data_IF_504591975902
#
_entry.id   IF_504591975902
#
_cell.length_a   1.000
_cell.length_b   1.000
_cell.length_c   1.000
_cell.angle_alpha   90.00
_cell.angle_beta   90.00
_cell.angle_gamma   90.00
#
_symmetry.space_group_name_H-M   'P 1'
#
loop_
_entity.id
_entity.type
_entity.pdbx_description
1 polymer ?
#
# COMPACT_ATOMS: atom_id res chain seq x y z
N UNK A 1 -0.94 16.00 0.96
CA UNK A 1 0.51 15.97 0.95
C UNK A 1 1.37 14.36 1.18
N UNK A 2 2.09 14.11 0.18
CA UNK A 2 3.01 13.03 0.00
C UNK A 2 3.65 12.96 0.88
N UNK A 3 4.05 11.27 1.24
CA UNK A 3 4.89 10.98 2.46
C UNK A 3 5.35 9.19 1.68
N UNK A 4 6.61 9.11 1.91
CA UNK A 4 7.30 7.73 1.76
C UNK A 4 6.86 6.60 3.14
N UNK A 5 6.04 5.24 2.26
CA UNK A 5 5.51 4.75 3.27
C UNK A 5 6.78 2.74 2.65
N UNK A 6 6.65 2.24 3.95
CA UNK A 6 7.19 1.12 3.62
C UNK A 6 6.41 0.08 3.20
N UNK A 7 6.62 -0.31 1.87
CA UNK A 7 6.21 -1.75 1.75
C UNK A 7 5.77 -2.94 2.76
N UNK A 8 7.18 -3.30 3.11
CA UNK A 8 6.51 -4.01 4.46
C UNK A 8 6.66 -3.01 5.74
N UNK A 9 5.57 -3.35 6.41
CA UNK A 9 5.93 -2.38 7.81
C UNK A 9 6.91 -2.62 8.67
N UNK A 10 7.61 -1.64 8.94
CA UNK A 10 8.90 -1.63 10.40
C UNK A 10 8.53 -2.71 11.58
N UNK A 11 7.56 -3.02 11.67
CA UNK A 11 7.09 -3.94 12.49
C UNK A 11 7.41 -5.47 11.84
N UNK A 12 7.33 -5.22 10.96
CA UNK A 12 7.71 -6.95 9.93
C UNK A 12 8.24 -6.89 9.14
N UNK A 13 9.66 -6.06 9.44
CA UNK A 13 11.10 -5.75 9.04
C UNK A 13 11.58 -5.07 8.63
N UNK A 14 10.52 -4.35 7.68
CA UNK A 14 11.02 -3.22 6.91
C UNK A 14 12.31 -2.19 7.35
N UNK A 15 12.30 -1.92 5.83
CA UNK A 15 13.94 -1.37 6.27
C UNK A 15 13.93 -0.05 5.21
N UNK A 16 14.46 0.99 5.44
CA UNK A 16 14.36 1.95 5.13
C UNK A 16 15.42 2.28 3.36
N UNK A 17 15.54 1.04 3.06
CA UNK A 17 15.71 1.08 1.46
C UNK A 17 15.08 1.54 0.37
N UNK A 18 15.62 2.20 -0.55
CA UNK A 18 14.80 2.83 -1.55
C UNK A 18 13.84 1.65 -2.11
N UNK A 19 14.12 0.60 -2.47
CA UNK A 19 13.54 -0.22 -2.82
C UNK A 19 12.40 -1.06 -1.91
N UNK A 20 12.09 -0.37 -0.90
CA UNK A 20 10.90 -1.08 0.16
C UNK A 20 10.60 0.52 0.38
N UNK A 21 10.55 1.45 -0.23
CA UNK A 21 9.44 2.44 -0.01
C UNK A 21 8.46 2.74 -1.36
N UNK A 22 7.13 3.29 -0.63
CA UNK A 22 6.41 3.74 -1.78
C UNK A 22 6.34 4.84 -1.33
N UNK A 23 6.10 5.89 -2.45
CA UNK A 23 5.30 6.90 -2.22
C UNK A 23 3.83 7.15 -2.11
N UNK A 24 3.16 7.72 -1.05
CA UNK A 24 1.81 7.45 -0.38
C UNK A 24 1.25 9.05 -0.31
N UNK A 25 0.02 8.87 -0.39
CA UNK A 25 -0.72 10.19 0.34
C UNK A 25 -0.72 9.93 1.94
N UNK A 26 -0.30 10.80 2.59
CA UNK A 26 -0.66 11.34 3.83
C UNK A 26 -1.48 10.27 4.19
N UNK A 27 -3.11 10.27 3.91
CA UNK A 27 -3.92 9.42 4.70
C UNK A 27 -4.24 7.85 4.13
N UNK A 28 -3.65 7.54 3.27
CA UNK A 28 -2.75 6.52 2.77
C UNK A 28 -2.20 6.12 3.76
N UNK A 29 -1.13 6.15 3.94
CA UNK A 29 0.10 5.91 4.58
C UNK A 29 -0.58 5.79 5.86
N UNK A 30 -1.39 6.29 7.15
CA UNK A 30 -1.87 6.40 8.30
C UNK A 30 -2.77 5.56 8.25
N UNK A 31 -3.55 5.23 7.04
CA UNK A 31 -4.89 4.76 6.53
C UNK A 31 -5.30 3.47 6.45
N UNK A 32 -4.07 2.84 6.22
CA UNK A 32 -3.23 0.82 6.08
C UNK A 32 -3.61 0.12 7.30
N UNK A 33 -3.03 0.87 8.07
CA UNK A 33 -3.20 -0.29 9.16
C UNK A 33 -2.07 -1.45 9.31
N UNK A 34 -2.74 -2.53 9.81
CA UNK A 34 -1.58 -3.25 9.90
C UNK A 34 -1.47 -4.44 8.02
N UNK A 35 -2.37 -3.77 7.33
CA UNK A 35 -2.63 -4.39 6.44
C UNK A 35 -1.26 -4.24 5.27
N UNK A 36 -0.58 -5.59 4.53
CA UNK A 36 -0.06 -5.55 3.19
C UNK A 36 0.04 -3.78 2.52
N UNK A 37 0.97 -3.61 1.96
CA UNK A 37 0.85 -2.10 1.30
C UNK A 37 0.33 -3.07 -0.12
N UNK A 38 0.45 -3.71 -0.57
CA UNK A 38 0.10 -4.12 -2.30
C UNK A 38 -1.17 -4.52 -1.72
N UNK A 39 -1.86 -5.17 -1.11
CA UNK A 39 -3.51 -5.47 -1.02
C UNK A 39 -4.08 -4.32 -0.38
N UNK A 40 -3.45 -3.37 0.16
CA UNK A 40 -4.12 -1.65 0.52
C UNK A 40 -4.00 -1.46 -0.79
N UNK A 41 -3.40 -0.61 -1.44
CA UNK A 41 -3.61 -0.30 -2.94
C UNK A 41 -4.35 -0.56 -3.57
N UNK A 42 -4.31 -1.87 -3.94
CA UNK A 42 -5.23 -2.84 -4.95
C UNK A 42 -6.50 -2.56 -4.62
N UNK A 43 -7.09 -2.72 -3.39
CA UNK A 43 -8.24 -2.04 -2.16
C UNK A 43 -8.63 -0.78 -2.95
N UNK A 44 -7.97 0.11 -2.62
CA UNK A 44 -8.19 1.46 -2.43
C UNK A 44 -7.90 2.15 -3.93
N UNK A 45 -7.44 1.75 -4.93
CA UNK A 45 -7.72 1.87 -6.12
C UNK A 45 -8.52 1.67 -6.88
N UNK A 46 -9.33 0.42 -6.69
CA UNK A 46 -10.73 -0.02 -6.80
C UNK A 46 -10.05 -1.44 -7.93
N UNK A 47 -8.91 -1.59 -7.73
CA UNK A 47 -7.89 -2.42 -8.73
C UNK A 47 -8.59 -3.71 -8.31
N UNK A 48 -9.12 -4.07 -7.06
CA UNK A 48 -9.47 -5.28 -7.25
C UNK A 48 -10.77 -5.55 -7.81
N UNK A 49 -11.92 -4.97 -7.82
CA UNK A 49 -13.30 -4.77 -8.63
C UNK A 49 -12.78 -4.38 -9.92
N UNK A 50 -12.01 -4.05 -10.79
CA UNK A 50 -11.67 -4.45 -12.05
C UNK A 50 -11.12 -5.81 -12.01
N UNK A 51 -10.24 -6.58 -11.06
CA UNK A 51 -9.96 -7.71 -10.99
C UNK A 51 -10.73 -8.66 -10.93
N UNK A 52 -12.22 -8.80 -10.41
CA UNK A 52 -13.39 -9.82 -9.98
C UNK A 52 -14.07 -9.12 -10.93
N UNK A 53 -14.31 -8.06 -11.55
CA UNK A 53 -15.67 -7.54 -12.54
C UNK A 53 -15.47 -8.11 -14.04
N UNK A 54 -13.71 -7.78 -14.51
CA UNK A 54 -13.10 -7.76 -15.59
C UNK A 54 -13.18 -8.98 -15.86
N UNK A 55 -13.59 -10.30 -15.47
CA UNK A 55 -13.09 -11.78 -15.52
C UNK A 55 -14.46 -12.57 -16.03
N UNK A 56 -15.00 -11.73 -16.42
CA UNK A 56 -16.37 -12.24 -16.56
C UNK A 56 -16.85 -11.27 -17.76
#
# INVERSE_FOLDING_TARGET
>A
METLEHLDRRSDGGSNRRSRLALACFDCNFGRGSMDWLIYKTIKSGELFDIIMNKF
#
